data_IF_027226478581
#
_entry.id   IF_027226478581
#
_cell.length_a   1.000
_cell.length_b   1.000
_cell.length_c   1.000
_cell.angle_alpha   90.00
_cell.angle_beta   90.00
_cell.angle_gamma   90.00
#
_symmetry.space_group_name_H-M   'P 1'
#
loop_
_entity.id
_entity.type
_entity.pdbx_description
1 polymer ?
#
# COMPACT_ATOMS: atom_id res chain seq x y z
N UNK A 1 12.30 26.14 -23.68
CA UNK A 1 11.50 25.71 -24.78
C UNK A 1 10.17 25.01 -24.31
N UNK A 2 9.07 25.83 -24.12
CA UNK A 2 7.87 25.11 -23.86
C UNK A 2 7.62 24.05 -25.28
N UNK A 3 7.33 23.05 -25.49
CA UNK A 3 6.79 22.32 -26.06
C UNK A 3 5.38 22.49 -26.72
N UNK A 4 4.99 23.20 -27.77
CA UNK A 4 3.68 24.10 -27.68
C UNK A 4 2.58 22.75 -27.99
N UNK A 5 2.81 21.55 -28.28
CA UNK A 5 2.02 20.71 -28.65
C UNK A 5 1.27 19.72 -28.05
N UNK A 6 0.93 20.03 -26.56
CA UNK A 6 -0.06 19.31 -25.88
C UNK A 6 -0.79 20.37 -24.91
N UNK A 7 -0.39 21.69 -24.96
CA UNK A 7 -1.02 22.45 -23.40
C UNK A 7 -1.01 22.15 -22.10
N UNK A 8 -0.02 21.15 -21.91
CA UNK A 8 0.34 20.68 -20.47
C UNK A 8 1.67 20.99 -20.43
N UNK A 9 1.40 21.72 -19.11
CA UNK A 9 2.50 22.01 -18.57
C UNK A 9 4.03 21.12 -18.40
N UNK A 10 5.29 21.69 -19.10
CA UNK A 10 6.29 20.49 -19.04
C UNK A 10 6.61 19.70 -17.57
N UNK A 11 6.37 18.51 -18.02
CA UNK A 11 7.10 17.65 -16.78
C UNK A 11 7.95 17.92 -16.39
N UNK A 12 7.53 18.53 -15.17
CA UNK A 12 9.07 18.95 -14.46
C UNK A 12 10.04 17.79 -13.61
N UNK A 13 10.93 17.62 -14.57
CA UNK A 13 11.98 16.48 -14.27
C UNK A 13 12.51 16.36 -12.48
N UNK A 14 12.28 17.60 -12.21
CA UNK A 14 13.17 18.00 -10.97
C UNK A 14 11.57 17.82 -9.93
N UNK A 15 10.39 17.56 -10.46
CA UNK A 15 9.68 17.54 -8.80
C UNK A 15 9.39 16.24 -8.70
N UNK A 16 10.06 14.86 -8.53
CA UNK A 16 10.30 13.69 -8.16
C UNK A 16 11.91 13.84 -6.94
N UNK A 17 11.71 13.06 -6.19
CA UNK A 17 12.82 13.07 -5.03
C UNK A 17 13.65 11.93 -5.18
N UNK A 18 14.18 11.54 -6.27
CA UNK A 18 15.15 10.51 -6.59
C UNK A 18 16.03 9.63 -5.27
N UNK A 19 16.58 10.44 -4.44
CA UNK A 19 17.06 10.09 -3.47
C UNK A 19 16.37 9.55 -2.29
N UNK A 20 15.31 10.16 -2.22
CA UNK A 20 14.00 9.79 -0.88
C UNK A 20 13.65 8.40 -1.24
N UNK A 21 13.48 8.17 -2.69
CA UNK A 21 13.59 6.52 -3.35
C UNK A 21 14.29 5.65 -3.09
N UNK A 22 15.54 6.01 -3.34
CA UNK A 22 16.49 5.06 -2.73
C UNK A 22 16.47 4.58 -1.40
N UNK A 23 16.82 5.58 -0.44
CA UNK A 23 16.40 5.25 1.03
C UNK A 23 15.12 4.27 1.20
N UNK A 24 13.91 4.56 0.78
CA UNK A 24 12.87 3.51 0.86
C UNK A 24 13.15 2.32 0.44
N UNK A 25 14.21 2.21 -1.02
CA UNK A 25 13.93 0.99 -1.46
C UNK A 25 15.22 0.28 -0.42
N UNK A 26 16.02 0.56 -0.06
CA UNK A 26 17.45 0.47 0.76
C UNK A 26 16.89 -0.01 2.21
N UNK A 27 15.94 0.50 2.48
CA UNK A 27 15.38 -0.09 3.81
C UNK A 27 13.62 -0.68 3.63
N UNK A 28 13.22 -1.23 2.58
CA UNK A 28 12.47 -1.79 2.31
C UNK A 28 11.86 -2.66 3.31
N UNK A 29 12.71 -4.03 3.11
CA UNK A 29 12.20 -5.38 4.42
C UNK A 29 11.99 -4.74 5.66
N UNK A 30 12.94 -3.75 5.98
CA UNK A 30 12.80 -3.09 7.27
C UNK A 30 11.43 -2.27 7.50
N UNK A 31 11.14 -1.49 6.48
CA UNK A 31 9.79 -0.44 6.42
C UNK A 31 8.65 -1.75 6.32
N UNK A 32 8.65 -2.83 5.47
CA UNK A 32 7.37 -3.35 5.45
C UNK A 32 6.92 -4.33 6.85
N UNK A 33 8.42 -4.67 7.31
CA UNK A 33 8.26 -5.87 8.79
C UNK A 33 7.63 -4.19 9.79
N UNK A 34 8.09 -3.25 9.45
CA UNK A 34 7.19 -1.98 10.58
C UNK A 34 5.66 -2.13 10.52
N UNK A 35 5.86 -2.08 9.09
CA UNK A 35 4.21 -1.69 8.76
C UNK A 35 3.55 -2.44 8.85
N UNK A 36 3.39 -3.83 9.01
CA UNK A 36 2.75 -5.22 9.38
C UNK A 36 2.67 -4.99 10.77
N UNK A 37 3.27 -5.01 11.56
CA UNK A 37 3.37 -5.14 13.20
C UNK A 37 2.46 -3.40 13.15
N UNK A 38 2.55 -2.57 13.03
CA UNK A 38 1.65 -1.27 12.77
C UNK A 38 0.43 -1.79 12.57
N UNK A 39 0.04 -2.38 11.34
CA UNK A 39 -1.29 -2.87 10.82
C UNK A 39 -1.85 -3.78 11.85
N UNK A 40 -1.24 -4.74 12.47
CA UNK A 40 -1.65 -6.01 13.31
C UNK A 40 -2.29 -4.86 14.59
N UNK A 41 -1.14 -4.56 15.15
CA UNK A 41 -1.81 -3.73 16.36
C UNK A 41 -2.86 -3.06 16.26
N UNK A 42 -3.07 -2.16 15.20
CA UNK A 42 -3.94 -0.98 14.87
C UNK A 42 -5.21 -1.56 14.35
N UNK A 43 -5.41 -3.07 14.08
CA UNK A 43 -6.56 -3.30 12.91
C UNK A 43 -6.90 -4.39 14.21
N UNK A 44 -7.72 -4.52 14.72
CA UNK A 44 -7.91 -5.82 15.61
C UNK A 44 -8.65 -7.13 14.45
N UNK A 45 -8.26 -8.25 14.91
CA UNK A 45 -8.77 -9.52 14.29
C UNK A 45 -7.93 -9.58 13.08
N UNK A 46 -6.88 -8.70 12.56
CA UNK A 46 -6.05 -9.15 11.62
C UNK A 46 -4.80 -10.08 11.61
N UNK A 47 -4.46 -10.46 12.87
CA UNK A 47 -3.43 -11.45 13.31
C UNK A 47 -4.18 -12.51 13.32
N UNK A 48 -5.58 -12.62 13.86
CA UNK A 48 -6.72 -14.06 13.59
C UNK A 48 -6.92 -14.39 11.98
N UNK A 49 -6.85 -13.32 10.96
CA UNK A 49 -7.48 -14.68 9.83
C UNK A 49 -6.47 -14.45 9.40
N UNK A 50 -4.62 -14.63 9.50
CA UNK A 50 -3.79 -15.48 8.82
C UNK A 50 -2.56 -16.02 9.52
N UNK A 51 -2.91 -17.03 8.76
CA UNK A 51 -1.79 -18.08 9.20
C UNK A 51 -0.15 -17.54 9.31
N UNK A 52 0.93 -18.40 9.24
CA UNK A 52 2.24 -17.82 9.57
C UNK A 52 2.29 -17.42 8.34
N UNK A 53 2.28 -18.18 7.29
CA UNK A 53 2.36 -18.19 5.26
C UNK A 53 1.85 -17.40 4.90
N UNK A 54 0.06 -16.66 5.68
CA UNK A 54 -0.94 -15.23 5.30
C UNK A 54 0.14 -14.42 5.90
N UNK A 55 0.43 -13.78 7.01
CA UNK A 55 1.45 -13.00 7.23
C UNK A 55 2.61 -12.83 6.64
N UNK A 56 3.29 -13.79 6.01
CA UNK A 56 4.59 -13.70 4.73
C UNK A 56 3.91 -12.87 3.62
N UNK A 57 3.23 -13.47 3.45
CA UNK A 57 2.02 -12.77 2.12
C UNK A 57 1.99 -11.44 2.22
N UNK A 58 0.97 -10.96 3.08
CA UNK A 58 0.90 -9.65 3.89
C UNK A 58 2.58 -8.65 4.10
N UNK A 59 3.26 -9.30 4.21
CA UNK A 59 4.62 -8.43 4.29
C UNK A 59 5.51 -8.28 2.95
N UNK A 60 4.77 -9.30 2.49
CA UNK A 60 5.03 -9.22 0.43
C UNK A 60 4.23 -7.78 -0.31
N UNK A 61 3.52 -8.00 0.27
CA UNK A 61 2.11 -7.10 -0.10
C UNK A 61 2.61 -5.46 0.32
N UNK A 62 3.35 -5.75 1.55
CA UNK A 62 3.86 -4.09 1.89
C UNK A 62 4.80 -3.67 1.09
N UNK A 63 6.10 -4.86 1.26
CA UNK A 63 6.99 -4.76 0.13
C UNK A 63 6.75 -3.61 -1.20
N UNK A 64 5.64 -4.46 -1.98
CA UNK A 64 5.77 -4.03 -2.99
C UNK A 64 4.81 -3.04 -3.31
N UNK A 65 4.06 -3.03 -2.03
CA UNK A 65 3.55 -1.28 -2.31
C UNK A 65 4.79 -0.26 -1.89
N UNK A 66 5.56 -0.63 -1.21
CA UNK A 66 6.97 0.30 -0.77
C UNK A 66 7.32 0.47 -2.11
N UNK A 67 7.58 -0.66 -2.87
CA UNK A 67 8.57 -0.20 -4.21
C UNK A 67 7.31 0.28 -4.84
N UNK A 68 6.37 0.65 -4.80
CA UNK A 68 5.87 1.79 -5.73
C UNK A 68 5.32 3.05 -5.52
N UNK A 69 5.11 2.99 -4.04
CA UNK A 69 5.54 4.52 -3.36
C UNK A 69 6.72 5.08 -3.79
N UNK A 70 7.73 4.17 -3.64
CA UNK A 70 9.13 4.67 -4.08
C UNK A 70 9.45 5.17 -5.24
N UNK A 71 8.37 4.35 -6.64
CA UNK A 71 8.64 4.72 -7.87
C UNK A 71 7.97 6.33 -7.86
N UNK A 72 6.48 6.45 -7.22
CA UNK A 72 5.63 7.81 -7.26
C UNK A 72 6.95 8.76 -7.02
N UNK A 73 7.38 8.62 -5.42
CA UNK A 73 8.56 9.68 -4.80
C UNK A 73 9.40 9.79 -5.86
N UNK A 74 10.06 9.12 -6.41
CA UNK A 74 10.97 9.61 -7.38
C UNK A 74 10.65 9.98 -8.70
N UNK A 75 9.74 9.90 -9.06
CA UNK A 75 8.91 10.86 -9.97
C UNK A 75 7.81 11.88 -10.29
N UNK A 76 7.59 11.94 -8.41
CA UNK A 76 7.01 13.00 -8.56
C UNK A 76 5.28 12.83 -9.19
N UNK A 77 4.78 11.21 -9.45
CA UNK A 77 3.72 10.76 -10.17
C UNK A 77 3.06 9.74 -8.64
N UNK A 78 1.81 10.02 -9.10
CA UNK A 78 1.57 9.41 -7.73
C UNK A 78 0.63 7.68 -8.86
N UNK A 79 0.43 8.04 -9.94
CA UNK A 79 0.29 6.18 -11.09
C UNK A 79 0.78 5.43 -10.77
N UNK A 80 1.56 5.15 -9.82
CA UNK A 80 2.72 3.85 -9.84
C UNK A 80 1.48 2.73 -8.50
N UNK A 81 1.32 4.12 -7.43
CA UNK A 81 0.60 3.56 -6.80
C UNK A 81 -0.63 2.77 -6.74
N UNK A 82 -1.68 4.11 -7.48
CA UNK A 82 -2.36 3.93 -7.89
C UNK A 82 -3.12 3.21 -8.46
N UNK A 83 -2.04 2.59 -9.50
CA UNK A 83 -2.43 1.84 -11.01
C UNK A 83 -2.47 0.48 -10.25
N UNK A 84 -1.41 0.05 -9.43
CA UNK A 84 -0.95 -0.98 -8.42
C UNK A 84 -2.29 -1.31 -7.70
N UNK A 85 -2.90 -0.32 -7.44
CA UNK A 85 -3.83 -0.78 -6.50
C UNK A 85 -5.11 -1.05 -6.50
N UNK A 86 -5.59 -0.26 -7.87
CA UNK A 86 -6.09 -0.85 -8.86
C UNK A 86 -6.49 -2.31 -9.46
N UNK A 87 -4.85 -2.62 -9.98
CA UNK A 87 -4.85 -3.85 -10.62
C UNK A 87 -5.12 -4.99 -9.62
N UNK A 88 -4.91 -4.80 -8.40
CA UNK A 88 -4.62 -5.90 -7.40
C UNK A 88 -5.75 -6.30 -6.59
N UNK A 89 -6.95 -4.82 -6.47
CA UNK A 89 -7.70 -5.37 -5.35
C UNK A 89 -8.76 -6.41 -6.25
N UNK A 90 -8.91 -6.55 -7.48
CA UNK A 90 -9.73 -7.67 -8.03
C UNK A 90 -9.32 -9.02 -7.42
N UNK A 91 -7.90 -8.95 -7.56
CA UNK A 91 -6.94 -10.31 -6.96
C UNK A 91 -7.28 -10.69 -5.11
N UNK A 92 -7.23 -9.51 -4.25
CA UNK A 92 -7.29 -9.32 -3.50
C UNK A 92 -8.58 -9.92 -3.01
N UNK A 93 -9.52 -9.45 -3.38
CA UNK A 93 -11.18 -10.09 -3.47
C UNK A 93 -11.04 -11.36 -3.49
N UNK A 94 -10.80 -11.77 -5.11
CA UNK A 94 -10.85 -13.14 -5.26
C UNK A 94 -10.24 -14.11 -3.99
N UNK A 95 -9.15 -13.75 -4.07
CA UNK A 95 -7.97 -14.78 -2.23
C UNK A 95 -8.68 -14.27 -0.84
N UNK A 96 -10.03 -13.82 -0.71
CA UNK A 96 -10.74 -13.15 0.59
C UNK A 96 -9.46 -12.77 1.11
N UNK A 97 -8.50 -11.65 1.13
CA UNK A 97 -8.11 -10.58 1.32
C UNK A 97 -9.14 -9.69 1.53
N UNK A 98 -9.33 -8.87 2.73
CA UNK A 98 -10.06 -7.48 2.79
C UNK A 98 -9.17 -6.25 3.02
N UNK A 99 -9.46 -5.40 1.68
CA UNK A 99 -8.85 -4.28 1.01
C UNK A 99 -8.60 -3.25 2.76
N UNK A 100 -9.80 -3.52 3.55
CA UNK A 100 -9.67 -2.86 5.02
C UNK A 100 -7.91 -3.63 5.44
N UNK A 101 -7.35 -4.44 5.19
CA UNK A 101 -6.13 -5.04 5.58
C UNK A 101 -5.21 -4.69 4.80
N UNK A 102 -5.15 -4.11 3.05
CA UNK A 102 -4.45 -3.43 2.09
C UNK A 102 -4.25 -2.00 2.80
N UNK A 103 -5.41 -1.25 3.20
CA UNK A 103 -5.49 -0.35 3.72
C UNK A 103 -4.48 -0.02 4.91
N UNK A 104 -4.73 -0.74 5.89
CA UNK A 104 -4.24 -1.18 6.95
C UNK A 104 -2.46 -1.10 6.97
N UNK A 105 -2.22 -1.87 5.89
CA UNK A 105 -0.42 -1.86 5.20
C UNK A 105 0.04 -0.52 5.23
N UNK A 106 -1.01 0.39 4.00
CA UNK A 106 -0.50 1.58 3.82
C UNK A 106 -0.59 2.16 5.16
N UNK A 107 -1.26 2.50 5.97
CA UNK A 107 -1.15 2.93 7.30
C UNK A 107 0.19 2.78 7.88
N UNK A 108 0.35 1.60 8.09
CA UNK A 108 1.37 0.93 8.41
C UNK A 108 2.63 1.68 7.99
N UNK A 109 3.16 1.87 6.76
CA UNK A 109 3.84 2.27 6.20
C UNK A 109 4.31 3.41 6.26
N UNK A 110 3.30 4.31 6.06
CA UNK A 110 3.09 5.63 6.71
C UNK A 110 3.59 6.09 8.22
N UNK A 111 3.27 5.06 9.01
CA UNK A 111 4.09 5.16 10.41
C UNK A 111 4.89 4.59 10.42
N UNK A 112 5.93 4.04 9.40
CA UNK A 112 7.20 3.46 9.51
C UNK A 112 8.25 4.48 8.62
N UNK A 113 7.44 5.80 7.72
CA UNK A 113 8.39 6.60 7.06
C UNK A 113 9.45 7.51 7.45
N UNK A 114 8.79 7.84 8.60
CA UNK A 114 9.77 8.51 9.53
C UNK A 114 10.85 7.98 10.23
N UNK A 115 11.19 6.96 10.20
CA UNK A 115 12.63 6.37 10.26
C UNK A 115 13.29 6.40 9.13
N UNK A 116 13.34 6.54 7.76
CA UNK A 116 13.55 6.63 6.65
C UNK A 116 14.02 8.30 6.06
N UNK A 117 12.91 8.37 5.71
CA UNK A 117 12.63 10.11 5.42
C UNK A 117 12.23 11.67 6.11
N UNK A 118 13.03 12.41 6.53
CA UNK A 118 13.07 13.56 6.75
C UNK A 118 11.25 14.33 6.57
N UNK A 119 10.83 14.95 7.34
CA UNK A 119 9.77 15.50 7.41
C UNK A 119 9.22 16.42 5.77
N UNK A 120 10.08 16.54 5.32
CA UNK A 120 10.34 17.34 4.12
C UNK A 120 10.01 16.70 2.96
N UNK A 121 10.42 15.32 3.09
CA UNK A 121 9.84 14.35 2.18
C UNK A 121 9.25 13.31 2.42
N UNK A 122 8.60 13.63 3.11
CA UNK A 122 7.24 12.61 3.78
C UNK A 122 6.06 13.00 3.18
N UNK A 123 5.50 14.36 2.60
CA UNK A 123 4.72 14.51 2.12
C UNK A 123 4.65 13.48 0.64
N UNK A 124 5.32 13.43 0.03
CA UNK A 124 5.19 12.93 -1.46
C UNK A 124 5.46 11.42 -1.43
N UNK A 125 5.58 10.93 -0.23
CA UNK A 125 5.63 9.13 0.07
C UNK A 125 4.06 9.20 0.54
N UNK A 126 3.27 10.27 1.17
CA UNK A 126 2.24 10.20 2.02
C UNK A 126 0.88 10.36 0.96
N UNK A 127 0.83 11.19 -0.34
CA UNK A 127 0.41 11.44 -1.28
C UNK A 127 0.36 10.17 -2.14
N UNK A 128 1.24 9.58 -2.35
CA UNK A 128 1.56 7.86 -2.82
C UNK A 128 0.82 6.96 -2.02
N UNK A 129 0.63 6.83 -1.02
CA UNK A 129 -0.40 6.36 -0.19
C UNK A 129 -1.82 6.45 0.03
N UNK A 130 -2.04 8.21 -0.05
CA UNK A 130 -3.75 8.22 0.10
C UNK A 130 -4.19 7.84 -1.33
N UNK A 131 -3.25 7.74 -2.42
CA UNK A 131 -4.29 7.60 -3.69
C UNK A 131 -3.89 5.97 -3.77
N UNK A 132 -3.33 5.34 -3.45
CA UNK A 132 -3.72 3.77 -3.32
C UNK A 132 -4.97 3.44 -2.95
N UNK A 133 -4.74 3.76 -1.53
CA UNK A 133 -5.93 4.44 -0.36
C UNK A 133 -7.11 4.43 -1.05
N UNK A 134 -7.19 5.43 -1.45
CA UNK A 134 -8.61 6.24 -2.29
C UNK A 134 -9.11 4.64 -3.19
N UNK A 135 -8.22 4.30 -3.93
CA UNK A 135 -8.56 3.12 -4.91
C UNK A 135 -8.87 1.81 -4.30
N UNK A 136 -8.42 1.26 -3.15
CA UNK A 136 -9.10 0.28 -2.17
C UNK A 136 -10.23 0.71 -1.51
N UNK A 137 -10.43 1.60 -1.28
CA UNK A 137 -11.68 2.49 -0.58
C UNK A 137 -13.08 2.47 -1.91
N UNK A 138 -12.44 3.06 -3.28
CA UNK A 138 -13.53 2.78 -4.53
C UNK A 138 -14.10 1.37 -5.06
N UNK A 139 -13.16 0.78 -4.93
CA UNK A 139 -13.45 -0.79 -5.04
C UNK A 139 -13.43 -1.41 -4.01
N UNK A 140 -13.39 -1.09 -2.66
CA UNK A 140 -14.74 -1.35 -1.47
C UNK A 140 -15.75 -1.14 -1.61
N UNK A 141 -16.40 0.10 -2.45
CA UNK A 141 -17.66 0.85 -2.44
C UNK A 141 -18.11 -0.06 -3.74
N UNK A 142 -17.92 -0.41 -4.64
CA UNK A 142 -18.42 -0.42 -6.22
C UNK A 142 -19.02 -2.27 -5.76
N UNK A 143 -18.34 -2.79 -4.63
CA UNK A 143 -18.49 -4.33 -5.15
C UNK A 143 -18.37 -5.47 -4.00
N UNK A 144 -17.87 -4.53 -2.61
CA UNK A 144 -17.96 -4.89 -0.99
C UNK A 144 -16.06 -5.23 -0.95
N UNK A 145 -16.27 -5.51 0.10
CA UNK A 145 -15.05 -6.34 0.76
C UNK A 145 -14.77 -7.77 0.72
N UNK A 146 -13.93 -8.61 0.81
CA UNK A 146 -13.49 -9.68 0.71
C UNK A 146 -14.39 -9.64 2.21
N UNK A 147 -14.91 -11.34 2.87
CA UNK A 147 -15.27 -11.14 3.97
C UNK A 147 -14.59 -11.79 5.16
N UNK A 148 -14.58 -11.54 5.98
CA UNK A 148 -13.57 -11.07 7.07
C UNK A 148 -13.49 -12.50 7.69
N UNK A 149 -12.84 -13.24 7.20
CA UNK A 149 -13.14 -14.57 7.89
C UNK A 149 -12.31 -15.35 8.74
N UNK A 150 -12.81 -15.65 9.89
CA UNK A 150 -11.96 -15.82 11.15
C UNK A 150 -12.01 -17.94 10.49
N UNK A 151 -10.93 -17.82 11.46
CA UNK A 151 -10.43 -19.26 11.11
C UNK A 151 -11.43 -20.09 11.76
N UNK A 152 -11.37 -19.96 12.93
CA UNK A 152 -12.32 -20.34 14.06
C UNK A 152 -13.76 -20.30 13.47
N UNK A 153 -13.75 -19.40 12.99
CA UNK A 153 -15.47 -19.69 12.30
C UNK A 153 -15.94 -19.96 11.05
N UNK A 154 -14.86 -20.24 10.46
CA UNK A 154 -14.57 -21.38 8.91
C UNK A 154 -14.31 -23.30 9.46
N UNK A 155 -13.63 -23.12 10.19
CA UNK A 155 -13.72 -24.10 10.64
C UNK A 155 -15.19 -25.06 11.52
N UNK A 156 -16.19 -24.07 12.22
CA UNK A 156 -17.11 -24.21 12.63
C UNK A 156 -18.34 -24.16 11.55
N UNK A 157 -18.27 -23.70 10.50
CA UNK A 157 -19.05 -23.92 9.24
C UNK A 157 -19.03 -24.96 8.36
N UNK A 158 -17.46 -25.59 8.14
CA UNK A 158 -17.36 -26.50 7.16
C UNK A 158 -17.77 -28.00 7.99
N UNK A 159 -18.19 -28.09 9.29
CA UNK A 159 -19.13 -29.32 9.64
C UNK A 159 -20.02 -29.68 9.50
N UNK A 160 -20.77 -28.70 8.75
CA UNK A 160 -22.53 -28.82 8.61
C UNK A 160 -23.35 -28.91 7.23
#
# INVERSE_FOLDING_TARGET
MSHPSLGLPPSDLTAGLPAAADRMRAAKERLAGRALEVALAETPGMRERYDEAGLRRRLRDAELMIERVALCVASGDTQYAKGYADMVSPLYRRRFVPLDDQIALCNGIRAALPGVLPPTELPAAGEALDAAIEVYRWHRRLAGDARKKNAILQFLYKGG
#
